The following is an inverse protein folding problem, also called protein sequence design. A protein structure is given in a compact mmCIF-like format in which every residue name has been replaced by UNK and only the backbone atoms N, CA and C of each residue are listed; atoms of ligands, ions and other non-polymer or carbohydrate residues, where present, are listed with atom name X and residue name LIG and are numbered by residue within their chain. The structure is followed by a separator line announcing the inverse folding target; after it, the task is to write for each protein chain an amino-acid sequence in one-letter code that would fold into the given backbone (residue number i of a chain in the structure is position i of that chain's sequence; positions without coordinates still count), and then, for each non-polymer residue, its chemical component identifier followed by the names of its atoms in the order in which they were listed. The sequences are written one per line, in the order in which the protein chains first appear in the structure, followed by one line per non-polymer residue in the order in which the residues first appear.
data_IF_766022163704
#
_entry.id   IF_766022163704
#
_cell.length_a   1.000
_cell.length_b   1.000
_cell.length_c   1.000
_cell.angle_alpha   90.00
_cell.angle_beta   90.00
_cell.angle_gamma   90.00
#
_symmetry.space_group_name_H-M   'P 1'
#
loop_
_entity.id
_entity.type
_entity.pdbx_description
1 polymer ?
#
# COMPACT_ATOMS: atom_id res chain seq x y z
N UNK A 1 35.40 0.45 18.08
CA UNK A 1 36.04 0.32 16.99
C UNK A 1 35.19 -0.77 16.58
N UNK A 2 34.06 -0.14 15.66
CA UNK A 2 33.13 -0.92 15.42
C UNK A 2 32.05 -0.23 13.83
N UNK A 3 31.45 -1.25 13.27
CA UNK A 3 31.15 -0.86 11.91
C UNK A 3 31.98 -0.13 10.67
N UNK A 4 33.12 -0.81 10.48
CA UNK A 4 33.69 -0.61 9.17
C UNK A 4 33.47 -1.98 8.15
N UNK A 5 32.07 -1.59 7.68
CA UNK A 5 31.89 -2.45 6.71
C UNK A 5 32.29 -1.90 5.36
N UNK A 6 33.39 -2.81 4.74
CA UNK A 6 34.75 -2.32 3.89
C UNK A 6 34.51 -2.08 2.79
N UNK A 7 34.11 -0.83 2.89
CA UNK A 7 34.96 0.50 2.14
C UNK A 7 35.98 0.86 1.32
N UNK A 8 36.45 -0.03 0.09
CA UNK A 8 37.42 -0.08 -0.63
C UNK A 8 38.20 1.65 -1.17
N UNK A 9 39.23 2.23 -1.31
CA UNK A 9 39.68 3.00 -1.94
C UNK A 9 39.98 2.92 -3.24
N UNK A 10 40.13 3.47 -4.71
CA UNK A 10 40.69 3.18 -5.67
C UNK A 10 42.48 2.95 -5.62
N UNK A 11 42.79 3.51 -4.55
CA UNK A 11 44.29 3.53 -4.48
C UNK A 11 45.12 3.78 -3.44
N UNK A 12 46.04 3.62 -3.11
CA UNK A 12 47.26 4.26 -1.88
C UNK A 12 47.11 5.54 -1.81
N UNK A 13 47.08 6.46 -2.53
CA UNK A 13 47.00 8.15 -2.27
C UNK A 13 45.88 8.47 -1.85
N UNK A 14 44.48 7.84 -2.07
CA UNK A 14 43.42 7.76 -1.89
C UNK A 14 43.08 7.49 -0.33
N UNK A 15 43.99 6.30 0.30
CA UNK A 15 43.58 6.03 1.49
C UNK A 15 44.52 6.54 2.21
N UNK A 16 45.83 7.35 2.30
CA UNK A 16 46.72 8.20 2.83
C UNK A 16 45.65 9.64 3.47
N UNK A 17 45.16 9.89 2.09
CA UNK A 17 44.24 11.23 2.46
C UNK A 17 43.00 10.90 2.92
N UNK A 18 42.22 9.83 3.21
CA UNK A 18 41.35 9.57 4.25
C UNK A 18 41.52 9.09 5.36
N UNK A 19 42.89 8.81 5.57
CA UNK A 19 43.34 8.43 6.86
C UNK A 19 43.70 9.81 7.70
N UNK A 20 44.69 10.45 6.27
CA UNK A 20 44.75 12.07 7.45
C UNK A 20 43.54 12.62 7.72
N UNK A 21 42.32 12.91 7.38
CA UNK A 21 41.02 13.70 7.06
C UNK A 21 40.14 12.76 7.97
N UNK A 22 40.76 11.96 8.73
CA UNK A 22 39.78 11.52 10.10
C UNK A 22 40.82 11.46 11.55
N UNK A 23 42.13 11.89 10.89
CA UNK A 23 42.47 12.61 12.24
C UNK A 23 41.87 14.37 12.76
N UNK A 24 42.33 14.21 13.97
CA UNK A 24 41.88 15.83 14.42
C UNK A 24 42.54 16.77 14.37
N UNK A 25 43.97 16.67 13.49
CA UNK A 25 44.52 17.48 12.77
C UNK A 25 44.19 17.79 11.32
N UNK A 26 43.92 16.84 10.52
CA UNK A 26 43.59 16.66 9.32
C UNK A 26 42.18 17.80 9.28
N UNK A 27 41.12 17.47 9.58
CA UNK A 27 40.33 18.33 10.07
C UNK A 27 40.21 19.89 9.31
N UNK A 28 41.33 20.97 9.81
CA UNK A 28 41.53 22.21 9.58
C UNK A 28 42.64 21.91 8.44
N UNK A 29 42.56 21.02 7.91
CA UNK A 29 44.06 21.15 6.50
C UNK A 29 43.37 21.32 5.01
N UNK A 30 42.29 20.78 4.90
CA UNK A 30 41.59 21.05 4.07
C UNK A 30 39.91 20.80 3.67
N UNK A 31 39.09 22.33 4.36
CA UNK A 31 37.90 22.19 4.54
C UNK A 31 36.83 22.50 4.09
N UNK A 32 37.57 21.90 2.25
CA UNK A 32 36.66 21.47 1.20
C UNK A 32 36.51 20.23 0.66
N UNK A 33 37.38 19.34 1.51
CA UNK A 33 37.92 17.87 0.89
C UNK A 33 36.69 17.62 2.17
N UNK A 34 35.55 16.94 1.48
CA UNK A 34 34.94 15.71 1.77
C UNK A 34 35.02 13.98 1.80
N UNK A 35 34.37 13.19 2.01
CA UNK A 35 34.79 11.60 1.35
C UNK A 35 33.50 11.45 0.71
N UNK A 36 33.85 10.59 -0.26
CA UNK A 36 32.27 10.54 -0.64
C UNK A 36 32.62 8.59 -0.73
N UNK A 37 30.95 7.89 -0.45
CA UNK A 37 30.61 6.52 -0.45
C UNK A 37 29.56 6.13 -1.34
N UNK A 38 29.67 5.32 -2.46
CA UNK A 38 29.39 4.71 -3.09
C UNK A 38 29.12 3.21 -3.28
N UNK A 39 28.25 2.39 -4.07
CA UNK A 39 27.84 1.33 -4.28
C UNK A 39 28.41 0.98 -6.09
N UNK A 40 29.43 0.30 -6.38
CA UNK A 40 29.64 0.35 -7.97
C UNK A 40 28.81 -0.38 -8.72
N UNK A 41 28.32 0.34 -9.53
CA UNK A 41 27.42 -0.34 -10.93
C UNK A 41 28.13 -1.75 -11.63
N UNK A 42 29.24 -1.96 -12.17
CA UNK A 42 29.22 -2.92 -12.46
C UNK A 42 30.00 -3.99 -11.50
N UNK A 43 30.95 -3.89 -10.50
CA UNK A 43 31.27 -4.44 -9.49
C UNK A 43 30.63 -4.95 -8.34
N UNK A 44 29.34 -3.87 -7.97
CA UNK A 44 28.71 -4.26 -6.62
C UNK A 44 29.39 -3.70 -5.19
N UNK A 45 30.55 -3.39 -5.59
CA UNK A 45 31.90 -3.05 -4.38
C UNK A 45 31.57 -1.70 -3.84
N UNK A 46 31.56 -1.25 -2.53
CA UNK A 46 31.65 -0.58 -1.84
C UNK A 46 32.77 0.60 -1.59
N UNK A 47 32.88 1.48 -2.30
CA UNK A 47 33.83 2.60 -2.72
C UNK A 47 34.23 3.38 -2.09
N UNK A 48 35.33 4.03 -1.24
CA UNK A 48 35.25 5.75 -0.62
C UNK A 48 36.28 6.42 -0.89
N UNK A 49 36.10 7.26 -1.20
CA UNK A 49 37.55 8.00 -2.15
C UNK A 49 37.33 9.16 -1.64
N UNK A 50 38.63 10.20 -1.47
CA UNK A 50 37.94 11.59 -1.12
C UNK A 50 37.81 12.56 -2.48
N UNK A 51 37.11 13.47 -2.06
CA UNK A 51 36.70 14.69 -3.51
C UNK A 51 36.46 15.61 -2.91
N UNK A 52 37.13 16.83 -3.62
CA UNK A 52 36.79 18.49 -3.10
C UNK A 52 34.98 18.58 -3.68
N UNK A 53 34.58 19.13 -2.43
CA UNK A 53 33.25 19.09 -2.48
C UNK A 53 32.74 20.26 -1.86
N UNK A 54 31.44 21.30 -2.57
CA UNK A 54 31.10 22.42 -2.24
C UNK A 54 29.49 22.16 -2.07
N UNK A 55 28.76 22.70 -1.07
CA UNK A 55 27.54 22.62 -0.38
C UNK A 55 27.07 24.01 -1.30
N UNK A 56 25.98 24.18 -1.47
CA UNK A 56 24.75 25.00 -2.36
C UNK A 56 23.43 24.69 -1.84
N UNK A 57 22.94 25.16 -0.84
CA UNK A 57 21.92 24.71 -0.38
C UNK A 57 21.49 22.94 -0.24
N UNK A 58 20.47 22.45 -0.81
CA UNK A 58 19.96 21.39 -0.85
C UNK A 58 20.59 20.21 -1.98
N UNK A 59 22.30 21.01 -2.72
CA UNK A 59 23.13 20.36 -3.18
C UNK A 59 24.33 20.21 -2.89
N UNK A 60 24.86 18.85 -3.21
CA UNK A 60 26.75 18.75 -3.06
C UNK A 60 27.43 18.46 -4.27
N UNK A 61 28.26 19.82 -4.81
CA UNK A 61 28.98 19.26 -6.18
C UNK A 61 30.24 19.29 -6.29
N UNK A 62 30.80 17.70 -6.50
CA UNK A 62 31.91 17.18 -6.56
C UNK A 62 32.66 17.47 -7.84
N UNK A 63 33.83 18.40 -7.83
CA UNK A 63 34.54 18.34 -8.92
C UNK A 63 35.27 17.33 -9.36
N UNK A 64 35.05 16.69 -10.86
CA UNK A 64 35.83 15.41 -11.19
C UNK A 64 37.05 16.08 -11.70
N UNK A 65 38.25 16.61 -11.21
CA UNK A 65 39.15 16.90 -11.79
C UNK A 65 40.84 15.85 -12.22
N UNK A 66 40.96 16.20 -13.49
CA UNK A 66 41.86 15.23 -14.88
C UNK A 66 40.33 13.96 -14.75
N UNK A 67 39.31 13.97 -15.33
CA UNK A 67 38.72 13.21 -15.38
C UNK A 67 39.14 12.03 -16.61
N UNK A 68 40.26 12.43 -17.42
CA UNK A 68 40.99 11.24 -18.18
C UNK A 68 41.48 10.00 -17.13
N UNK A 69 41.78 10.48 -16.12
CA UNK A 69 42.86 9.56 -15.53
C UNK A 69 41.28 8.46 -14.25
N UNK A 70 40.38 9.30 -13.96
CA UNK A 70 39.37 8.98 -13.56
C UNK A 70 38.06 8.23 -13.83
N UNK A 71 37.44 6.95 -13.23
CA UNK A 71 36.97 6.26 -13.84
C UNK A 71 35.30 6.14 -12.96
N UNK A 72 35.60 6.55 -11.26
CA UNK A 72 34.52 6.33 -10.27
C UNK A 72 33.43 7.29 -10.56
N UNK A 73 33.65 8.55 -10.92
CA UNK A 73 32.40 9.48 -11.52
C UNK A 73 31.57 8.94 -12.37
N UNK A 74 32.25 8.00 -13.46
CA UNK A 74 31.04 7.60 -14.88
C UNK A 74 29.86 6.60 -14.19
N UNK A 75 30.05 5.87 -12.57
CA UNK A 75 28.97 5.39 -12.29
C UNK A 75 27.61 6.14 -11.76
N UNK A 76 27.68 7.76 -11.90
CA UNK A 76 26.82 8.29 -11.87
C UNK A 76 26.36 9.22 -13.13
N UNK A 77 26.06 8.67 -13.56
CA UNK A 77 26.44 8.61 -15.45
C UNK A 77 24.42 8.33 -15.45
N UNK A 78 23.89 7.85 -14.29
CA UNK A 78 22.50 7.23 -14.30
C UNK A 78 22.71 7.63 -12.47
N UNK A 79 21.10 7.97 -11.79
CA UNK A 79 20.95 8.94 -10.75
C UNK A 79 21.45 7.53 -9.67
N UNK A 80 22.05 7.66 -9.03
CA UNK A 80 22.19 6.82 -7.86
C UNK A 80 22.34 7.18 -6.30
N UNK A 81 22.02 6.55 -5.37
CA UNK A 81 22.12 6.43 -3.76
C UNK A 81 24.17 6.95 -3.78
N UNK A 82 24.27 7.98 -2.97
CA UNK A 82 26.07 7.95 -2.44
C UNK A 82 25.60 8.74 -1.26
N UNK A 83 26.82 8.42 -0.66
CA UNK A 83 27.05 9.31 0.81
C UNK A 83 27.84 10.41 0.34
N UNK A 84 28.11 11.53 1.22
CA UNK A 84 28.79 12.47 1.34
C UNK A 84 29.30 13.18 2.48
N UNK A 85 30.47 12.94 3.03
CA UNK A 85 30.94 13.34 4.42
C UNK A 85 31.24 15.20 3.81
N UNK A 86 30.57 16.03 4.80
CA UNK A 86 30.71 17.46 4.42
C UNK A 86 30.42 17.85 5.88
N UNK A 87 31.70 18.82 6.28
CA UNK A 87 31.62 19.06 7.67
C UNK A 87 31.58 18.60 8.96
N UNK A 88 32.17 17.11 8.82
CA UNK A 88 32.67 16.47 9.70
C UNK A 88 31.08 14.92 9.47
N UNK A 89 29.79 15.49 8.93
CA UNK A 89 28.55 15.27 8.84
C UNK A 89 28.49 14.04 7.70
N UNK A 90 27.77 12.94 7.82
CA UNK A 90 27.30 11.88 6.74
C UNK A 90 26.10 12.52 6.18
N UNK A 91 25.89 12.72 5.04
CA UNK A 91 24.70 13.27 4.13
C UNK A 91 24.77 12.44 2.87
N UNK A 92 23.05 11.66 3.20
CA UNK A 92 22.94 10.89 1.95
C UNK A 92 22.05 11.84 1.02
N UNK A 93 22.25 11.08 -0.62
CA UNK A 93 21.58 11.68 -1.58
C UNK A 93 21.56 10.77 -2.83
N UNK A 94 21.14 11.68 -3.73
CA UNK A 94 21.28 11.15 -5.38
C UNK A 94 22.38 11.68 -6.31
N UNK A 95 23.48 11.09 -6.46
CA UNK A 95 24.52 11.37 -7.23
C UNK A 95 24.23 11.17 -8.94
N UNK A 96 23.90 12.33 -9.68
CA UNK A 96 24.34 12.46 -11.36
C UNK A 96 25.25 13.35 -11.35
N UNK A 97 26.02 12.82 -13.11
CA UNK A 97 27.02 13.75 -13.62
C UNK A 97 26.22 14.95 -14.41
N UNK A 98 27.05 16.03 -14.13
CA UNK A 98 26.54 17.20 -15.03
C UNK A 98 27.53 17.02 -15.96
N UNK A 99 27.50 16.82 -17.22
CA UNK A 99 28.59 16.61 -18.83
C UNK A 99 29.04 18.15 -19.03
N UNK A 100 29.90 18.29 -19.30
CA UNK A 100 31.01 19.57 -19.94
C UNK A 100 29.90 20.26 -21.15
N UNK A 101 29.42 20.99 -21.47
CA UNK A 101 28.92 21.21 -22.60
C UNK A 101 27.24 20.87 -22.10
N UNK A 102 26.87 20.77 -21.50
CA UNK A 102 25.38 20.95 -21.05
C UNK A 102 24.96 22.37 -20.20
N UNK A 103 23.75 22.84 -20.16
CA UNK A 103 23.13 23.96 -19.56
C UNK A 103 23.82 23.69 -18.17
N UNK A 104 23.15 22.63 -17.30
CA UNK A 104 23.49 22.60 -15.62
C UNK A 104 24.93 22.46 -15.63
N UNK A 105 25.80 22.32 -16.46
CA UNK A 105 26.90 22.39 -15.85
C UNK A 105 27.75 23.71 -16.12
N UNK A 106 27.19 24.37 -16.84
CA UNK A 106 27.87 25.79 -16.46
C UNK A 106 27.05 26.67 -15.59
N UNK A 107 25.71 26.29 -15.19
CA UNK A 107 24.89 26.78 -13.40
C UNK A 107 25.82 26.00 -12.74
N UNK A 108 26.34 25.05 -12.43
CA UNK A 108 26.86 23.99 -11.67
C UNK A 108 28.48 24.82 -11.66
N UNK A 109 29.31 25.06 -12.67
CA UNK A 109 30.53 25.29 -12.92
C UNK A 109 30.68 26.99 -12.34
N UNK A 110 29.39 27.83 -12.35
CA UNK A 110 29.84 29.19 -11.47
C UNK A 110 29.45 28.76 -9.94
N UNK A 111 28.87 28.02 -9.89
CA UNK A 111 28.07 27.98 -8.39
C UNK A 111 29.62 27.59 -7.42
N UNK A 112 30.24 26.24 -8.01
CA UNK A 112 31.52 26.14 -7.67
C UNK A 112 32.30 26.36 -7.77
N UNK A 113 32.77 27.55 -9.14
CA UNK A 113 34.07 28.98 -8.89
C UNK A 113 33.40 29.84 -7.94
N UNK A 114 32.39 30.10 -7.51
CA UNK A 114 31.99 31.38 -6.76
C UNK A 114 32.39 30.75 -5.62
N UNK A 115 32.95 29.61 -5.15
CA UNK A 115 33.27 28.83 -3.92
C UNK A 115 34.69 28.32 -3.83
N UNK A 116 35.29 28.99 -5.27
CA UNK A 116 36.88 28.71 -5.23
C UNK A 116 37.09 29.81 -5.77
N UNK A 117 37.16 31.11 -5.63
CA UNK A 117 37.93 32.20 -6.56
C UNK A 117 39.28 32.12 -6.89
N UNK A 118 39.92 31.33 -6.37
CA UNK A 118 41.56 31.47 -7.03
C UNK A 118 42.19 30.45 -7.44
N UNK A 119 41.11 29.26 -7.87
CA UNK A 119 41.32 28.37 -8.50
C UNK A 119 40.40 27.94 -10.10
N UNK A 120 41.46 28.09 -11.04
CA UNK A 120 41.01 28.14 -12.63
C UNK A 120 40.58 26.55 -12.65
N UNK A 121 39.21 26.85 -13.48
CA UNK A 121 38.28 25.34 -12.99
C UNK A 121 38.29 25.23 -14.85
N UNK A 122 38.99 24.02 -15.59
CA UNK A 122 38.59 23.58 -16.38
C UNK A 122 37.59 23.65 -17.52
N UNK A 123 37.00 24.29 -18.43
CA UNK A 123 35.19 24.27 -18.60
C UNK A 123 35.00 22.92 -18.88
N UNK A 124 35.98 21.84 -19.43
CA UNK A 124 35.76 20.40 -19.60
C UNK A 124 35.96 19.56 -18.40
N UNK A 125 36.00 19.95 -16.83
CA UNK A 125 35.86 18.87 -16.00
C UNK A 125 34.44 18.55 -15.67
N UNK A 126 33.97 17.13 -15.88
CA UNK A 126 32.69 17.52 -15.42
C UNK A 126 32.55 17.35 -13.62
N UNK A 127 30.97 17.76 -13.29
CA UNK A 127 30.67 17.78 -11.85
C UNK A 127 29.84 16.62 -11.67
N UNK A 128 30.12 16.04 -10.64
CA UNK A 128 29.08 15.09 -9.77
C UNK A 128 27.85 16.04 -9.04
N UNK A 129 26.95 15.77 -9.43
CA UNK A 129 25.96 16.63 -8.35
C UNK A 129 25.23 16.13 -7.40
N UNK A 130 25.20 15.92 -6.13
CA UNK A 130 24.22 15.45 -5.28
C UNK A 130 23.23 16.15 -4.99
N UNK A 131 21.92 15.60 -5.05
CA UNK A 131 20.78 16.17 -4.55
C UNK A 131 20.60 15.03 -3.09
N UNK A 132 20.91 16.56 -2.40
CA UNK A 132 20.81 15.98 -0.43
C UNK A 132 19.15 15.98 0.11
N UNK A 133 18.50 16.74 -0.85
CA UNK A 133 16.78 16.77 -0.61
C UNK A 133 15.99 15.42 -1.37
N UNK A 134 16.88 14.87 -2.36
CA UNK A 134 16.09 13.45 -2.85
C UNK A 134 15.49 12.19 -2.10
N UNK A 135 16.52 12.06 -0.87
CA UNK A 135 15.46 11.43 -0.44
C UNK A 135 14.80 11.85 0.98
N UNK A 136 14.63 13.11 1.21
CA UNK A 136 14.14 13.43 2.34
C UNK A 136 12.76 13.77 1.35
N UNK A 137 12.48 14.18 0.25
CA UNK A 137 11.74 14.51 -0.95
C UNK A 137 10.90 12.78 -0.67
N UNK A 138 10.99 11.90 -1.32
CA UNK A 138 11.13 10.61 -0.97
C UNK A 138 10.55 10.15 -0.38
N UNK A 139 10.82 9.97 1.15
CA UNK A 139 10.70 9.60 2.58
C UNK A 139 9.29 10.97 2.97
N UNK A 140 8.98 12.20 2.53
CA UNK A 140 8.26 12.55 2.78
C UNK A 140 6.95 12.14 1.36
N UNK A 141 6.63 11.97 0.48
CA UNK A 141 6.13 11.32 -0.51
C UNK A 141 5.68 10.02 0.46
N UNK A 142 6.65 8.80 0.44
CA UNK A 142 5.96 7.79 1.00
C UNK A 142 5.54 7.87 2.54
N UNK A 143 5.94 8.19 3.38
CA UNK A 143 4.78 9.30 4.31
C UNK A 143 3.49 9.95 4.03
N UNK A 144 3.52 10.39 3.23
CA UNK A 144 2.49 11.08 2.73
C UNK A 144 1.35 10.18 2.48
N UNK A 145 1.87 8.98 1.63
CA UNK A 145 1.23 8.55 0.79
C UNK A 145 0.50 7.13 1.96
N UNK A 146 1.45 7.11 2.59
CA UNK A 146 0.95 6.25 3.84
C UNK A 146 -0.23 6.85 4.61
N UNK A 147 0.04 7.60 5.08
CA UNK A 147 -1.05 8.71 5.56
C UNK A 147 -2.64 8.72 5.05
N UNK A 148 -2.40 9.18 3.88
CA UNK A 148 -3.58 8.88 2.73
C UNK A 148 -4.05 7.68 2.85
N UNK A 149 -3.10 6.48 2.55
CA UNK A 149 -3.93 5.09 3.01
C UNK A 149 -4.42 4.93 3.87
N UNK A 150 -4.22 5.14 5.32
CA UNK A 150 -4.46 4.67 6.34
C UNK A 150 -5.49 5.93 7.13
N UNK A 151 -5.52 6.43 6.53
CA UNK A 151 -6.75 7.87 5.80
C UNK A 151 -7.70 6.59 5.36
N UNK A 152 -7.60 6.34 4.08
CA UNK A 152 -9.01 5.78 3.50
C UNK A 152 -9.70 4.57 4.41
N UNK A 153 -8.63 3.59 4.66
CA UNK A 153 -8.78 2.20 5.76
C UNK A 153 -9.66 2.60 6.97
N UNK A 154 -9.28 3.74 7.26
CA UNK A 154 -9.94 4.12 8.27
C UNK A 154 -11.63 4.56 8.32
N UNK A 155 -11.81 5.26 6.97
CA UNK A 155 -12.86 5.48 6.67
C UNK A 155 -13.90 4.28 6.21
N UNK A 156 -13.01 3.70 5.22
CA UNK A 156 -14.30 2.49 4.73
C UNK A 156 -14.34 1.63 5.73
N UNK A 157 -13.71 1.21 6.55
CA UNK A 157 -13.53 0.76 8.07
C UNK A 157 -14.67 0.65 8.64
N UNK A 158 -14.71 1.98 9.13
CA UNK A 158 -16.20 2.76 9.98
C UNK A 158 -17.36 2.49 8.92
N UNK A 159 -17.57 2.90 7.53
CA UNK A 159 -18.50 3.34 7.14
C UNK A 159 -19.10 1.82 6.68
N UNK A 160 -18.14 1.16 5.92
CA UNK A 160 -18.51 -0.61 5.75
C UNK A 160 -18.96 -1.22 7.14
N UNK A 161 -18.47 -1.40 7.84
CA UNK A 161 -18.98 -2.18 9.42
C UNK A 161 -20.21 -1.58 9.73
N UNK A 162 -20.78 0.03 9.56
CA UNK A 162 -21.63 0.54 10.07
C UNK A 162 -22.69 0.37 8.53
N UNK A 163 -22.38 0.19 8.10
CA UNK A 163 -23.74 -0.34 6.50
C UNK A 163 -24.33 -1.39 6.90
N UNK A 164 -22.46 -2.44 6.99
CA UNK A 164 -23.09 -4.39 6.95
C UNK A 164 -24.11 -4.65 8.35
N UNK A 165 -23.85 -3.47 9.74
CA UNK A 165 -24.23 -3.92 10.50
C UNK A 165 -25.88 -3.51 10.60
N UNK A 166 -26.20 -2.56 10.11
CA UNK A 166 -27.45 -1.74 9.85
C UNK A 166 -28.22 -2.09 8.56
N UNK A 167 -27.41 -3.13 7.82
CA UNK A 167 -27.97 -3.96 6.51
C UNK A 167 -28.62 -4.87 6.77
N UNK A 168 -27.86 -5.79 8.17
CA UNK A 168 -27.63 -7.41 8.51
C UNK A 168 -28.98 -7.28 9.45
N UNK A 169 -29.40 -5.97 9.81
CA UNK A 169 -30.54 -6.04 11.09
C UNK A 169 -31.98 -6.34 10.13
N UNK A 170 -32.03 -5.98 8.51
CA UNK A 170 -32.46 -6.43 8.02
C UNK A 170 -33.19 -8.17 7.64
N UNK A 171 -32.47 -8.81 7.20
CA UNK A 171 -32.47 -10.45 7.43
C UNK A 171 -32.88 -10.97 8.83
N UNK A 172 -32.10 -10.43 9.73
CA UNK A 172 -31.68 -10.86 11.14
C UNK A 172 -33.64 -11.06 11.79
N UNK A 173 -33.84 -9.61 11.16
CA UNK A 173 -35.80 -9.13 11.82
C UNK A 173 -36.41 -10.31 10.92
N UNK A 174 -36.20 -10.14 9.68
CA UNK A 174 -37.38 -10.80 8.65
C UNK A 174 -37.11 -12.60 8.89
N UNK A 175 -35.92 -12.76 9.19
CA UNK A 175 -35.30 -14.01 9.71
C UNK A 175 -36.50 -14.42 10.85
N UNK A 176 -36.00 -13.84 11.80
CA UNK A 176 -36.87 -14.39 13.22
C UNK A 176 -38.22 -14.26 12.90
N UNK A 177 -39.17 -13.46 12.10
CA UNK A 177 -40.41 -13.23 11.95
C UNK A 177 -41.02 -14.11 11.41
N UNK A 178 -40.46 -14.91 10.18
CA UNK A 178 -41.26 -15.50 8.80
C UNK A 178 -40.22 -17.08 9.61
N UNK A 179 -39.64 -17.38 11.04
CA UNK A 179 -39.27 -18.94 10.69
C UNK A 179 -39.96 -19.96 11.09
N UNK A 180 -41.28 -19.29 11.45
CA UNK A 180 -42.40 -20.61 10.96
C UNK A 180 -43.44 -20.35 9.65
N UNK A 181 -43.03 -19.77 9.07
CA UNK A 181 -43.60 -19.53 7.88
C UNK A 181 -43.97 -20.68 6.22
N UNK A 182 -44.76 -20.38 6.07
CA UNK A 182 -44.86 -21.03 4.47
C UNK A 182 -43.25 -20.92 3.60
N UNK A 183 -42.56 -21.54 2.71
CA UNK A 183 -41.81 -21.55 1.87
C UNK A 183 -42.14 -20.45 1.18
N UNK A 184 -43.37 -20.13 0.75
CA UNK A 184 -43.76 -19.07 -0.24
C UNK A 184 -43.91 -17.28 0.53
N UNK A 185 -43.37 -17.37 1.74
CA UNK A 185 -43.54 -16.11 2.51
C UNK A 185 -42.29 -15.60 2.93
N UNK A 186 -40.83 -17.45 3.47
CA UNK A 186 -39.34 -17.03 3.21
C UNK A 186 -39.15 -16.34 2.45
N UNK A 187 -39.23 -16.86 1.06
CA UNK A 187 -38.34 -16.40 0.15
C UNK A 187 -38.41 -15.25 -0.30
N UNK A 188 -39.31 -14.80 -0.53
CA UNK A 188 -39.74 -13.07 -1.53
C UNK A 188 -38.82 -12.23 0.40
N UNK A 189 -39.52 -12.79 1.39
CA UNK A 189 -38.94 -11.52 2.70
C UNK A 189 -37.68 -11.64 2.67
N UNK A 190 -37.00 -13.06 2.77
CA UNK A 190 -35.02 -12.99 3.08
C UNK A 190 -34.76 -12.52 1.63
N UNK A 191 -35.36 -12.24 0.22
CA UNK A 191 -34.90 -11.49 -0.73
C UNK A 191 -34.82 -10.74 -0.28
N UNK A 192 -35.91 -9.94 0.06
CA UNK A 192 -36.57 -8.53 -0.12
C UNK A 192 -35.14 -7.80 1.03
N UNK A 193 -35.33 -8.52 2.02
CA UNK A 193 -34.46 -7.73 3.20
C UNK A 193 -32.90 -8.15 2.45
N UNK A 194 -32.33 -8.92 1.76
CA UNK A 194 -31.36 -9.24 1.72
C UNK A 194 -30.94 -8.55 0.22
N UNK A 195 -31.47 -7.66 -0.47
CA UNK A 195 -31.45 -6.21 -1.23
C UNK A 195 -31.51 -5.07 -0.75
N UNK A 196 -31.99 -5.33 0.34
CA UNK A 196 -32.02 -4.24 1.24
C UNK A 196 -30.56 -4.15 2.21
N UNK A 197 -30.23 -4.89 2.47
CA UNK A 197 -28.81 -5.13 3.17
C UNK A 197 -27.52 -4.49 1.90
N UNK A 198 -27.67 -5.22 0.73
CA UNK A 198 -26.93 -4.67 -0.05
C UNK A 198 -26.89 -3.44 -0.69
N UNK A 199 -28.10 -2.89 -0.46
CA UNK A 199 -28.43 -1.27 -0.55
C UNK A 199 -27.86 -0.84 0.24
N UNK A 200 -28.18 -0.96 1.29
CA UNK A 200 -27.39 -0.27 2.55
C UNK A 200 -25.79 -0.18 2.74
N UNK A 201 -25.47 -1.19 2.70
CA UNK A 201 -23.68 -1.73 2.47
C UNK A 201 -23.21 -1.26 1.30
N UNK A 202 -23.96 -1.19 0.22
CA UNK A 202 -22.95 -0.59 -1.20
C UNK A 202 -23.54 1.00 -1.10
N UNK A 203 -24.23 1.47 -0.09
CA UNK A 203 -24.64 3.10 0.09
C UNK A 203 -23.36 3.77 0.96
N UNK A 204 -23.20 3.03 1.70
CA UNK A 204 -21.98 3.53 2.78
C UNK A 204 -20.70 2.82 2.05
N UNK A 205 -20.28 2.05 0.96
CA UNK A 205 -19.57 1.76 0.29
C UNK A 205 -19.40 3.18 -0.70
N UNK A 206 -19.90 3.32 -1.28
CA UNK A 206 -20.08 4.48 -2.23
C UNK A 206 -19.83 5.56 -2.11
N UNK A 207 -20.18 5.87 -0.80
CA UNK A 207 -19.62 7.48 0.25
C UNK A 207 -18.20 7.36 0.08
N UNK A 208 -17.41 6.46 0.59
CA UNK A 208 -15.85 6.34 0.55
C UNK A 208 -15.42 6.16 -0.60
N UNK A 209 -16.03 5.42 -1.76
CA UNK A 209 -15.65 5.37 -3.06
C UNK A 209 -15.44 6.44 -3.68
N UNK A 210 -16.51 7.34 -3.96
CA UNK A 210 -16.47 8.46 -4.52
C UNK A 210 -15.61 9.73 -4.19
N UNK A 211 -15.51 9.43 -3.06
CA UNK A 211 -13.98 10.47 -2.69
C UNK A 211 -12.71 10.32 -3.01
N UNK A 212 -12.36 9.00 -3.56
CA UNK A 212 -11.25 8.26 -4.05
C UNK A 212 -11.21 7.95 -5.27
N UNK A 213 -12.63 8.31 -6.11
CA UNK A 213 -12.90 7.33 -7.40
C UNK A 213 -14.04 8.22 -7.45
N UNK A 214 -13.19 9.69 -8.10
CA UNK A 214 -14.71 10.34 -8.38
C UNK A 214 -14.97 10.77 -9.85
N UNK A 215 -15.03 9.75 -10.46
CA UNK A 215 -16.10 9.21 -11.49
C UNK A 215 -16.62 7.83 -11.24
N UNK A 216 -16.58 7.41 -10.14
CA UNK A 216 -17.87 6.44 -9.91
C UNK A 216 -18.99 6.88 -9.45
N UNK A 217 -20.21 6.67 -10.67
CA UNK A 217 -21.50 6.65 -10.16
C UNK A 217 -21.96 5.61 -8.89
N UNK A 218 -22.32 6.41 -7.87
CA UNK A 218 -22.95 5.88 -6.45
C UNK A 218 -23.82 5.11 -6.90
N UNK A 219 -24.53 5.14 -7.37
CA UNK A 219 -25.96 4.34 -7.80
C UNK A 219 -25.90 2.99 -8.70
N UNK A 220 -24.43 3.11 -9.69
CA UNK A 220 -24.60 1.60 -9.78
C UNK A 220 -23.87 1.02 -9.21
N UNK A 221 -23.14 1.69 -8.42
CA UNK A 221 -21.96 0.71 -6.75
C UNK A 221 -23.21 0.16 -5.78
N UNK A 222 -24.11 1.17 -5.72
CA UNK A 222 -25.25 0.64 -4.78
C UNK A 222 -26.08 -0.66 -5.30
N UNK A 223 -26.81 -0.39 -6.96
CA UNK A 223 -27.09 -1.63 -7.47
C UNK A 223 -26.46 -2.72 -7.58
N UNK A 224 -25.34 -2.67 -8.30
CA UNK A 224 -24.74 -3.96 -8.07
C UNK A 224 -24.40 -4.94 -6.46
N UNK A 225 -23.98 -3.99 -5.72
CA UNK A 225 -23.85 -3.89 -4.49
C UNK A 225 -25.32 -5.41 -3.91
N UNK A 226 -26.36 -4.41 -3.94
CA UNK A 226 -27.69 -5.18 -3.48
C UNK A 226 -28.04 -6.08 -4.75
N UNK A 227 -27.63 -6.44 -5.96
CA UNK A 227 -27.97 -7.60 -6.71
C UNK A 227 -26.66 -8.13 -6.53
N UNK A 228 -25.99 -8.22 -6.14
CA UNK A 228 -24.74 -9.70 -5.52
C UNK A 228 -25.13 -10.22 -4.27
N UNK A 229 -25.48 -9.16 -2.97
CA UNK A 229 -26.88 -9.35 -2.16
C UNK A 229 -28.03 -10.40 -2.20
N UNK A 230 -28.41 -9.93 -3.19
CA UNK A 230 -29.89 -10.24 -4.10
C UNK A 230 -29.38 -12.43 -4.41
N UNK A 231 -28.05 -11.97 -4.76
CA UNK A 231 -27.55 -13.30 -5.75
C UNK A 231 -27.16 -14.22 -4.39
N UNK A 232 -26.68 -14.27 -3.45
CA UNK A 232 -25.92 -14.28 -2.29
C UNK A 232 -27.25 -15.03 -1.46
N UNK A 233 -28.38 -14.01 -1.03
CA UNK A 233 -29.64 -15.08 -0.16
C UNK A 233 -30.60 -15.57 -1.04
N UNK A 234 -30.10 -15.43 -2.49
CA UNK A 234 -30.99 -16.64 -3.17
C UNK A 234 -30.77 -17.73 -2.95
N UNK A 235 -29.31 -18.07 -2.46
CA UNK A 235 -28.45 -19.08 -2.37
C UNK A 235 -28.78 -19.95 -0.68
N UNK A 236 -28.57 -18.58 0.10
CA UNK A 236 -28.62 -18.36 1.32
C UNK A 236 -30.22 -18.92 2.35
N UNK A 237 -31.28 -18.62 1.45
CA UNK A 237 -32.36 -19.78 1.89
C UNK A 237 -32.39 -20.60 1.35
N UNK A 238 -31.78 -21.44 0.81
CA UNK A 238 -31.95 -22.63 0.42
C UNK A 238 -32.01 -23.70 1.36
N UNK A 239 -31.08 -23.58 2.45
CA UNK A 239 -30.85 -24.33 3.73
C UNK A 239 -32.49 -23.73 4.28
N UNK A 240 -33.26 -23.29 4.28
CA UNK A 240 -33.54 -22.14 5.47
C UNK A 240 -35.56 -23.22 5.03
N UNK A 241 -35.26 -23.33 3.59
CA UNK A 241 -36.85 -23.64 3.26
C UNK A 241 -36.62 -25.03 2.85
N UNK A 242 -35.62 -26.10 3.36
CA UNK A 242 -35.61 -27.49 2.96
C UNK A 242 -36.06 -28.15 4.40
N UNK A 243 -37.10 -29.20 4.25
CA UNK A 243 -38.18 -29.22 4.81
C UNK A 243 -37.33 -30.55 6.04
N UNK A 244 -36.60 -30.83 5.11
CA UNK A 244 -35.49 -32.44 6.27
C UNK A 244 -34.03 -31.71 6.23
N UNK A 245 -34.06 -30.47 6.38
CA UNK A 245 -32.74 -29.70 6.88
C UNK A 245 -31.42 -30.16 5.18
N UNK A 246 -30.73 -29.85 5.22
CA UNK A 246 -29.59 -30.19 4.14
C UNK A 246 -28.67 -31.45 4.75
N UNK A 247 -28.63 -31.76 6.37
CA UNK A 247 -28.18 -32.76 7.07
C UNK A 247 -28.68 -34.12 6.82
N UNK A 248 -30.08 -34.43 5.85
CA UNK A 248 -30.36 -35.31 5.41
C UNK A 248 -30.00 -36.09 3.95
N UNK A 249 -28.99 -35.00 3.50
CA UNK A 249 -28.78 -35.65 1.80
C UNK A 249 -27.55 -36.28 1.86
N UNK A 250 -26.91 -37.21 1.11
CA UNK A 250 -25.80 -38.44 0.95
C UNK A 250 -24.43 -37.27 1.07
N UNK A 251 -23.68 -37.69 1.97
CA UNK A 251 -22.44 -36.36 1.51
C UNK A 251 -21.97 -36.48 0.65
N UNK A 252 -22.02 -37.53 -0.58
CA UNK A 252 -21.95 -37.38 -1.94
C UNK A 252 -22.15 -35.74 -2.76
N UNK A 253 -23.43 -36.08 -2.43
CA UNK A 253 -24.04 -34.43 -2.96
C UNK A 253 -24.08 -33.53 -2.39
N UNK A 254 -24.27 -33.42 -0.99
CA UNK A 254 -23.90 -32.36 0.00
C UNK A 254 -22.62 -31.65 0.11
N UNK A 255 -21.68 -32.54 0.06
CA UNK A 255 -20.32 -31.46 -0.12
C UNK A 255 -19.97 -30.58 -1.29
N UNK A 256 -20.69 -31.39 -2.67
CA UNK A 256 -20.66 -30.71 -3.59
C UNK A 256 -21.02 -29.73 -3.89
N UNK A 257 -22.62 -29.61 -3.13
CA UNK A 257 -23.57 -28.54 -3.00
C UNK A 257 -23.40 -27.38 -2.21
N UNK A 258 -22.83 -27.68 -0.87
CA UNK A 258 -21.97 -26.88 -0.11
C UNK A 258 -20.60 -25.69 -0.63
N UNK A 259 -20.07 -26.83 -1.33
CA UNK A 259 -18.73 -26.11 -2.19
C UNK A 259 -18.84 -25.11 -3.22
N UNK A 260 -19.92 -25.50 -4.19
CA UNK A 260 -20.66 -25.13 -4.82
C UNK A 260 -21.06 -23.80 -4.70
N UNK A 261 -22.24 -23.87 -3.93
CA UNK A 261 -23.01 -22.60 -3.13
C UNK A 261 -22.26 -21.73 -2.03
N UNK A 262 -21.56 -22.27 -1.83
CA UNK A 262 -20.86 -21.17 -0.38
C UNK A 262 -19.52 -20.85 -2.04
N UNK A 263 -19.34 -21.29 -2.73
CA UNK A 263 -18.39 -20.45 -3.67
C UNK A 263 -19.30 -19.24 -4.39
N UNK A 264 -20.51 -19.11 -5.02
CA UNK A 264 -21.13 -19.10 -5.64
C UNK A 264 -21.70 -17.20 -4.80
N UNK A 265 -22.02 -17.61 -3.39
CA UNK A 265 -22.16 -16.71 -2.29
C UNK A 265 -20.87 -15.70 -2.33
N UNK A 266 -19.85 -16.41 -2.03
CA UNK A 266 -18.48 -15.17 -1.69
C UNK A 266 -18.05 -14.74 -2.99
N UNK A 267 -18.59 -15.16 -3.83
CA UNK A 267 -17.62 -14.77 -5.54
C UNK A 267 -18.70 -13.90 -5.56
N UNK A 268 -20.32 -13.51 -5.06
CA UNK A 268 -21.24 -12.84 -5.76
C UNK A 268 -21.55 -11.47 -5.76
N UNK A 269 -21.33 -10.76 -4.63
CA UNK A 269 -20.65 -9.77 -4.57
C UNK A 269 -19.65 -9.12 -4.96
N UNK A 270 -18.32 -9.54 -5.22
CA UNK A 270 -16.90 -9.43 -5.95
C UNK A 270 -17.50 -8.79 -6.77
N UNK A 271 -18.06 -9.77 -7.94
CA UNK A 271 -18.30 -10.39 -9.46
C UNK A 271 -19.05 -8.61 -9.55
N UNK A 272 -20.25 -8.52 -9.18
CA UNK A 272 -21.25 -7.56 -9.19
C UNK A 272 -20.41 -6.31 -9.10
N UNK A 273 -19.55 -5.96 -8.03
CA UNK A 273 -19.37 -4.96 -7.41
C UNK A 273 -18.00 -4.82 -8.58
N UNK A 274 -17.02 -5.53 -8.68
CA UNK A 274 -16.19 -5.76 -10.41
C UNK A 274 -16.80 -5.44 -11.48
N UNK A 275 -17.59 -5.46 -12.17
CA UNK A 275 -18.04 -5.02 -13.25
C UNK A 275 -18.32 -3.35 -13.19
N UNK A 276 -18.34 -2.70 -12.21
CA UNK A 276 -18.45 -0.95 -12.35
C UNK A 276 -17.21 -0.61 -12.31
N UNK A 277 -16.22 -1.33 -11.33
CA UNK A 277 -14.60 -1.26 -10.51
C UNK A 277 -13.81 -1.56 -11.98
N UNK A 278 -14.08 -2.30 -13.04
CA UNK A 278 -13.26 -2.36 -13.66
C UNK A 278 -12.63 -1.37 -14.64
N UNK A 279 -13.93 -0.44 -14.79
CA UNK A 279 -13.50 1.05 -15.22
C UNK A 279 -13.22 1.74 -14.96
N UNK A 280 -12.25 1.61 -13.72
CA UNK A 280 -12.01 2.82 -13.11
C UNK A 280 -10.58 2.20 -12.56
N UNK A 281 -10.19 0.95 -11.89
CA UNK A 281 -8.76 0.62 -11.84
C UNK A 281 -8.16 -0.91 -12.11
N UNK A 282 -6.88 -0.25 -12.42
CA UNK A 282 -6.32 -1.30 -13.31
C UNK A 282 -6.41 -3.04 -12.64
N UNK A 283 -6.23 -3.55 -13.10
CA UNK A 283 -6.43 -5.23 -12.31
C UNK A 283 -7.62 -5.62 -11.42
N UNK A 284 -9.04 -5.22 -11.60
CA UNK A 284 -10.06 -4.92 -10.72
C UNK A 284 -10.29 -5.83 -10.47
N UNK A 285 -10.29 -7.12 -11.49
CA UNK A 285 -10.47 -8.39 -11.26
C UNK A 285 -10.17 -9.09 -9.97
N UNK A 286 -9.00 -8.39 -9.31
CA UNK A 286 -8.41 -8.68 -8.09
C UNK A 286 -9.91 -8.60 -6.83
N UNK A 287 -10.71 -7.76 -7.09
CA UNK A 287 -11.31 -7.31 -6.13
C UNK A 287 -12.37 -8.53 -5.75
N UNK A 288 -12.48 -9.24 -6.37
CA UNK A 288 -13.37 -10.81 -6.38
C UNK A 288 -12.99 -11.37 -5.35
N UNK A 289 -11.18 -11.73 -5.50
CA UNK A 289 -10.43 -12.46 -4.45
C UNK A 289 -10.92 -11.82 -3.39
N UNK A 290 -10.36 -10.60 -2.98
CA UNK A 290 -10.37 -9.79 -1.76
C UNK A 290 -11.96 -9.78 -1.33
N UNK A 291 -12.77 -9.60 -1.94
CA UNK A 291 -14.17 -9.98 -1.41
C UNK A 291 -14.31 -11.20 -1.09
N UNK A 292 -14.57 -11.84 -1.64
CA UNK A 292 -14.68 -13.39 -1.23
C UNK A 292 -13.68 -13.68 0.17
N UNK A 293 -12.55 -13.92 0.30
CA UNK A 293 -11.74 -13.90 1.30
C UNK A 293 -12.11 -12.98 2.41
N UNK A 294 -12.60 -11.64 2.11
CA UNK A 294 -12.92 -10.78 3.33
C UNK A 294 -14.04 -11.42 3.92
N UNK A 295 -15.58 -11.96 3.20
CA UNK A 295 -16.32 -12.57 3.90
C UNK A 295 -16.59 -14.07 4.28
N UNK A 296 -15.22 -14.70 4.09
CA UNK A 296 -14.99 -15.98 4.24
C UNK A 296 -14.30 -15.77 5.67
N UNK A 297 -13.43 -15.19 5.62
CA UNK A 297 -12.72 -14.09 6.94
C UNK A 297 -14.01 -14.01 8.20
N UNK A 298 -14.89 -13.10 7.58
CA UNK A 298 -16.09 -12.50 8.40
C UNK A 298 -17.06 -13.86 8.28
N UNK A 299 -17.63 -14.61 7.94
CA UNK A 299 -17.91 -15.66 8.56
C UNK A 299 -17.27 -17.04 9.41
N UNK A 300 -15.78 -17.01 9.44
CA UNK A 300 -15.16 -17.76 10.05
C UNK A 300 -15.13 -17.16 11.70
N UNK A 301 -14.50 -15.75 11.69
CA UNK A 301 -14.97 -14.58 12.80
C UNK A 301 -16.31 -15.13 13.42
N UNK A 302 -17.37 -14.64 13.04
CA UNK A 302 -18.50 -15.17 13.25
C UNK A 302 -19.03 -16.10 14.13
N UNK A 303 -18.67 -17.54 13.34
CA UNK A 303 -18.96 -18.93 13.71
C UNK A 303 -18.15 -19.01 14.75
N UNK A 304 -16.63 -18.75 14.81
CA UNK A 304 -16.00 -19.18 16.11
C UNK A 304 -16.20 -18.05 17.34
N UNK A 305 -16.99 -16.98 16.96
CA UNK A 305 -17.36 -16.61 18.59
C UNK A 305 -19.06 -16.73 18.48
N UNK A 306 -20.27 -16.69 17.75
CA UNK A 306 -20.97 -17.16 18.46
C UNK A 306 -21.34 -18.65 18.58
N UNK A 307 -20.55 -19.58 17.49
CA UNK A 307 -20.91 -20.95 17.78
C UNK A 307 -20.96 -21.68 19.15
N UNK A 308 -19.59 -21.43 20.12
CA UNK A 308 -19.23 -21.85 21.17
C UNK A 308 -19.76 -21.59 22.79
N UNK A 309 -20.80 -19.94 22.32
CA UNK A 309 -21.45 -18.98 23.02
C UNK A 309 -22.89 -19.56 23.00
N UNK A 310 -23.32 -19.90 21.97
CA UNK A 310 -25.04 -20.10 21.81
C UNK A 310 -25.19 -21.57 22.09
N UNK A 311 -25.91 -21.89 23.16
CA UNK A 311 -26.78 -23.17 23.88
C UNK A 311 -28.14 -23.26 23.96
N UNK A 312 -28.74 -24.34 24.25
CA UNK A 312 -30.54 -24.58 24.65
C UNK A 312 -30.46 -24.18 25.98
N UNK A 313 -31.62 -23.76 25.76
CA UNK A 313 -32.42 -22.48 27.20
C UNK A 313 -31.58 -21.52 27.34
N UNK A 314 -30.63 -20.81 26.48
CA UNK A 314 -30.52 -19.12 26.91
C UNK A 314 -31.62 -18.40 26.56
N UNK A 315 -31.98 -17.76 27.48
CA UNK A 315 -32.85 -16.40 27.59
C UNK A 315 -32.15 -15.44 25.90
N UNK A 316 -33.61 -15.40 25.17
CA UNK A 316 -33.60 -14.90 23.71
C UNK A 316 -32.69 -13.47 24.22
N UNK A 317 -32.53 -12.61 25.17
CA UNK A 317 -31.65 -11.87 25.16
C UNK A 317 -30.39 -11.97 25.20
N UNK A 318 -29.77 -12.84 25.72
CA UNK A 318 -28.36 -13.63 25.31
C UNK A 318 -28.41 -14.23 24.11
N UNK A 319 -29.11 -14.60 23.63
CA UNK A 319 -29.08 -15.11 22.32
C UNK A 319 -28.88 -14.25 21.34
N UNK A 320 -29.72 -13.24 21.00
CA UNK A 320 -29.74 -12.16 20.42
C UNK A 320 -28.21 -11.38 20.92
N UNK A 321 -27.87 -10.86 21.84
CA UNK A 321 -26.41 -10.27 22.38
C UNK A 321 -25.70 -10.74 21.80
N UNK A 322 -25.46 -12.18 21.66
CA UNK A 322 -23.98 -13.10 21.28
C UNK A 322 -23.90 -12.90 19.33
N UNK A 323 -24.95 -12.70 19.15
CA UNK A 323 -25.14 -12.46 17.47
C UNK A 323 -25.50 -11.34 17.25
N UNK A 324 -25.90 -10.25 17.80
CA UNK A 324 -25.10 -8.72 17.65
C UNK A 324 -23.64 -8.56 17.89
N UNK A 325 -23.05 -9.06 18.91
CA UNK A 325 -21.61 -9.46 19.00
C UNK A 325 -20.77 -9.97 17.82
N UNK A 326 -21.44 -11.14 17.39
CA UNK A 326 -20.90 -11.94 16.17
C UNK A 326 -21.07 -11.43 14.99
N UNK A 327 -22.27 -10.74 15.07
CA UNK A 327 -22.18 -9.89 13.35
C UNK A 327 -21.57 -8.78 13.41
N UNK A 328 -21.50 -7.88 14.72
CA UNK A 328 -20.33 -7.19 13.99
C UNK A 328 -19.10 -7.10 14.00
N UNK A 329 -18.44 -8.20 15.02
CA UNK A 329 -17.00 -8.75 14.49
C UNK A 329 -16.97 -9.40 13.07
N UNK A 330 -17.81 -9.95 12.41
CA UNK A 330 -17.98 -10.28 11.01
C UNK A 330 -17.69 -9.46 10.40
N UNK A 331 -18.63 -8.14 10.79
CA UNK A 331 -18.75 -6.37 9.83
C UNK A 331 -17.50 -6.01 9.76
N UNK A 332 -16.75 -6.08 10.91
CA UNK A 332 -15.55 -5.89 11.58
C UNK A 332 -14.64 -6.16 10.24
N UNK A 333 -14.59 -7.52 10.42
CA UNK A 333 -13.23 -8.37 9.62
C UNK A 333 -13.46 -8.25 8.52
N UNK A 334 -14.95 -8.25 7.66
CA UNK A 334 -15.08 -7.52 6.37
C UNK A 334 -14.37 -6.22 5.89
N UNK A 335 -15.06 -5.80 6.19
CA UNK A 335 -14.44 -4.52 6.45
C UNK A 335 -12.91 -3.90 6.29
N UNK A 336 -12.50 -4.43 7.32
CA UNK A 336 -10.45 -4.07 7.16
C UNK A 336 -9.87 -5.08 5.93
N UNK A 337 -10.20 -6.15 5.79
CA UNK A 337 -9.90 -7.27 4.48
C UNK A 337 -10.39 -6.29 3.50
N UNK A 338 -11.18 -6.15 3.59
CA UNK A 338 -11.83 -4.96 1.81
C UNK A 338 -11.13 -3.79 1.78
N UNK A 339 -11.09 -3.19 2.90
CA UNK A 339 -10.90 -1.76 3.09
C UNK A 339 -8.88 -1.69 2.78
N UNK A 340 -7.87 -2.62 3.39
CA UNK A 340 -6.47 -3.32 3.00
C UNK A 340 -6.30 -3.15 1.24
N UNK A 341 -7.35 -4.40 0.97
CA UNK A 341 -7.64 -4.74 -0.43
C UNK A 341 -7.91 -3.51 -1.15
N UNK A 342 -8.67 -2.35 -1.11
CA UNK A 342 -9.42 -1.45 -1.82
C UNK A 342 -7.32 -0.56 -1.90
N UNK A 343 -7.14 -0.09 -0.62
CA UNK A 343 -5.87 0.22 -1.27
C UNK A 343 -5.02 -0.05 -1.83
N UNK A 344 -4.40 -1.23 -1.79
CA UNK A 344 -4.07 -2.03 -2.71
C UNK A 344 -4.22 -1.94 -4.43
N UNK A 345 -5.32 -1.78 -4.25
CA UNK A 345 -5.57 -1.43 -5.58
C UNK A 345 -5.67 0.00 -6.23
N UNK A 346 -5.46 1.03 -5.80
CA UNK A 346 -5.58 2.29 -5.19
C UNK A 346 -4.20 2.69 -5.77
N UNK A 347 -3.35 1.88 -5.33
CA UNK A 347 -1.67 2.31 -5.01
C UNK A 347 -1.03 1.99 -6.75
N UNK A 348 -1.67 0.50 -6.89
CA UNK A 348 -1.42 0.41 -8.33
C UNK A 348 -1.80 0.81 -9.33
N UNK A 349 -2.54 1.87 -9.40
CA UNK A 349 -3.49 3.05 -10.38
C UNK A 349 -2.27 4.13 -10.38
N UNK A 350 -1.84 4.22 -9.55
CA UNK A 350 -0.22 6.01 -9.24
C UNK A 350 0.72 5.16 -9.82
N UNK A 351 0.74 4.14 -9.87
CA UNK A 351 2.26 3.57 -10.62
C UNK A 351 1.93 3.19 -11.97
N UNK A 352 0.76 3.07 -12.82
CA UNK A 352 0.33 3.29 -14.10
C UNK A 352 0.17 4.52 -15.04
N UNK A 353 0.19 5.32 -14.20
CA UNK A 353 -0.06 6.52 -14.89
C UNK A 353 1.11 7.87 -14.48
#
# INVERSE_FOLDING_TARGET
MTEMTRYRTPGFGASAVLAVMHTPFGRGLAPNLGELRYQARRSGRNIALPVSCVRSGDIAIVRVARPETKQWWRNFRSPRSVSVRLDGHWIHGIGHVASAGTLEHEEIAVVYQQSHPRMEIPATDPFVVIDLAAERRRHDLEEGTRRLEKGIRRHWFTAVTLGELLGFAAPAVAGSVVWDAAPAVVIPAMLAAGAFEGTVLGWFQARVLRRVLPGIRSRAWVLATALGALAAWSIGVVPMISSDGLGSWPPALLVPALVIGGSLLLLSLGVSQWVVLRHHVPRAARWIAINAAAWLAGLVSFTVITTPLWHPGQSVALVVLIGIVGGFVMAATMAAVTGWGLTKLLSTRHAAT
#
